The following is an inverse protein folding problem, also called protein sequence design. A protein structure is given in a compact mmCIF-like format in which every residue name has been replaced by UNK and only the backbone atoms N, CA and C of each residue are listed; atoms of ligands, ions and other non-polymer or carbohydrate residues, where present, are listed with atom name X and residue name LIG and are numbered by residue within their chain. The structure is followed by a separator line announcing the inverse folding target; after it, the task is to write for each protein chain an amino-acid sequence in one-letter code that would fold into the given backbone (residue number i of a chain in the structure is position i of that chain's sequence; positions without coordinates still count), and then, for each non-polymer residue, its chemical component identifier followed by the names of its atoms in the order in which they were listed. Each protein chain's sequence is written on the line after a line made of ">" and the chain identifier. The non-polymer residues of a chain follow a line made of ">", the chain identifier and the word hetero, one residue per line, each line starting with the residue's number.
data_IF_236050231882
#
_entry.id   IF_236050231882
#
_cell.length_a   1.000
_cell.length_b   1.000
_cell.length_c   1.000
_cell.angle_alpha   90.00
_cell.angle_beta   90.00
_cell.angle_gamma   90.00
#
_symmetry.space_group_name_H-M   'P 1'
#
loop_
_entity.id
_entity.type
_entity.pdbx_description
1 polymer ?
#
# COMPACT_ATOMS: atom_id res chain seq x y z
N UNK A 1 -3.34 -2.06 9.14
CA UNK A 1 -2.72 -2.43 7.79
C UNK A 1 -2.24 -1.39 6.88
N UNK A 2 -3.32 -0.61 6.72
CA UNK A 2 -3.59 0.10 5.24
C UNK A 2 -2.58 1.89 5.41
N UNK A 3 -3.27 1.90 7.43
CA UNK A 3 -2.75 3.75 7.35
C UNK A 3 -1.24 2.99 7.62
N UNK A 4 -0.34 1.99 7.75
CA UNK A 4 1.01 1.46 8.17
C UNK A 4 1.87 1.77 6.97
N UNK A 5 0.76 1.41 5.85
CA UNK A 5 1.35 1.04 4.37
C UNK A 5 1.76 2.62 4.28
N UNK A 6 0.23 3.22 4.21
CA UNK A 6 0.49 4.83 3.72
C UNK A 6 0.95 5.84 4.23
N UNK A 7 1.63 5.52 5.41
CA UNK A 7 2.52 6.54 5.78
C UNK A 7 3.55 6.00 5.59
N UNK A 8 4.46 5.14 5.48
CA UNK A 8 5.81 4.56 4.88
C UNK A 8 5.48 5.06 3.82
N UNK A 9 4.84 5.16 2.55
CA UNK A 9 4.76 5.56 1.23
C UNK A 9 5.04 7.00 1.18
N UNK A 10 4.11 7.66 2.64
CA UNK A 10 4.17 8.94 2.13
C UNK A 10 5.85 9.33 2.53
N UNK A 11 6.37 9.04 3.62
CA UNK A 11 7.53 8.97 4.21
C UNK A 11 8.68 9.14 3.11
N UNK A 12 7.95 7.87 2.42
CA UNK A 12 9.52 7.29 1.15
C UNK A 12 9.26 8.13 -0.06
N UNK A 13 7.95 8.54 -0.29
CA UNK A 13 7.91 9.22 -1.96
C UNK A 13 6.64 10.29 -1.35
N UNK A 14 7.00 11.07 -0.58
CA UNK A 14 6.17 12.08 -0.47
C UNK A 14 4.79 11.91 -1.26
N UNK A 15 4.26 12.85 -1.74
CA UNK A 15 2.61 12.20 -2.42
C UNK A 15 2.77 11.79 -4.03
N UNK A 16 4.19 11.23 -4.89
CA UNK A 16 4.34 11.17 -5.87
C UNK A 16 3.16 9.44 -5.89
N UNK A 17 2.43 9.03 -5.40
CA UNK A 17 1.60 8.21 -5.70
C UNK A 17 0.70 8.31 -4.84
N UNK A 18 -0.72 7.93 -5.93
CA UNK A 18 -2.29 7.93 -5.52
C UNK A 18 -2.80 6.67 -4.77
N UNK A 19 -2.65 6.82 -3.64
CA UNK A 19 -3.11 6.06 -2.00
C UNK A 19 -4.66 5.83 -2.72
N UNK A 20 -5.41 6.48 -3.31
CA UNK A 20 -6.92 6.55 -3.46
C UNK A 20 -7.30 4.93 -2.81
N UNK A 21 -7.97 4.45 -2.67
CA UNK A 21 -8.55 3.03 -2.60
C UNK A 21 -10.21 3.14 -2.81
N UNK A 22 -10.76 2.07 -3.65
CA UNK A 22 -12.17 1.89 -4.17
C UNK A 22 -12.91 1.77 -2.81
N UNK A 23 -14.07 1.64 -3.45
CA UNK A 23 -15.61 1.26 -2.16
C UNK A 23 -14.92 -0.07 -1.40
N UNK A 24 -14.10 -0.95 -2.29
CA UNK A 24 -14.41 -2.14 -1.31
C UNK A 24 -12.83 -1.85 -0.33
N UNK A 25 -12.16 -1.01 -0.58
CA UNK A 25 -10.83 -0.56 0.10
C UNK A 25 -9.46 -1.14 -0.60
N UNK A 26 -9.61 -1.42 -2.18
CA UNK A 26 -8.60 -1.83 -2.35
C UNK A 26 -7.76 -0.16 -3.25
N UNK A 27 -6.58 -0.44 -3.24
CA UNK A 27 -6.08 0.64 -3.95
C UNK A 27 -6.43 0.82 -5.57
N UNK A 28 -6.34 1.77 -6.00
CA UNK A 28 -6.98 1.93 -7.53
C UNK A 28 -5.81 1.62 -8.37
N UNK A 29 -4.93 2.43 -8.48
CA UNK A 29 -3.41 2.41 -8.78
C UNK A 29 -2.91 0.82 -9.01
N UNK A 30 -2.60 0.10 -9.91
CA UNK A 30 -2.25 -0.61 -10.28
C UNK A 30 -0.75 -0.83 -9.73
N UNK A 31 0.05 0.01 -9.61
CA UNK A 31 1.58 0.01 -9.01
C UNK A 31 1.31 0.04 -7.73
N UNK A 32 0.61 0.84 -7.23
CA UNK A 32 -0.05 1.20 -5.54
C UNK A 32 -0.59 -0.67 -5.01
N UNK A 33 -0.96 -1.34 -5.82
CA UNK A 33 -1.77 -2.79 -5.56
C UNK A 33 -0.50 -3.08 -5.15
N UNK A 34 0.63 -3.28 -6.02
CA UNK A 34 1.78 -4.04 -6.16
C UNK A 34 2.51 -3.58 -4.69
N UNK A 35 3.17 -2.41 -4.93
CA UNK A 35 3.25 -1.65 -3.67
C UNK A 35 2.97 -2.57 -2.29
N UNK A 36 1.69 -2.32 -2.42
CA UNK A 36 1.23 -2.49 -0.48
C UNK A 36 1.38 -4.41 -0.82
N UNK A 37 1.37 -5.04 -1.83
CA UNK A 37 1.38 -6.48 -1.82
C UNK A 37 2.90 -6.85 -1.08
N UNK A 38 3.98 -6.51 -2.22
CA UNK A 38 4.97 -6.61 -1.52
C UNK A 38 5.74 -6.04 -0.21
N UNK A 39 5.06 -4.83 0.19
CA UNK A 39 5.14 -4.32 1.48
C UNK A 39 4.40 -5.33 2.53
N UNK A 40 3.52 -5.89 2.47
CA UNK A 40 2.93 -6.92 3.57
C UNK A 40 3.42 -8.09 3.19
N UNK A 41 3.72 -8.54 2.04
CA UNK A 41 5.11 -9.77 2.07
C UNK A 41 6.05 -10.09 3.24
N UNK A 42 6.85 -8.70 2.79
CA UNK A 42 8.00 -8.09 3.27
C UNK A 42 8.18 -8.46 5.29
N UNK A 43 6.71 -8.05 5.79
CA UNK A 43 6.05 -7.49 6.85
C UNK A 43 5.81 -8.92 7.68
N UNK A 44 5.97 -9.75 6.38
CA UNK A 44 4.98 -11.70 7.23
C UNK A 44 3.66 -11.31 7.60
N UNK A 45 2.93 -10.14 7.00
CA UNK A 45 1.49 -10.10 7.17
C UNK A 45 0.52 -11.06 6.22
N UNK A 46 1.02 -11.82 5.24
CA UNK A 46 0.61 -12.69 4.78
C UNK A 46 1.14 -13.88 5.19
N UNK A 47 0.93 -14.55 6.50
CA UNK A 47 1.27 -15.85 6.62
C UNK A 47 0.54 -17.26 5.86
N UNK A 48 1.68 -17.54 6.03
CA UNK A 48 1.13 -18.90 5.05
C UNK A 48 1.23 -20.20 5.54
#
# INVERSE_FOLDING_TARGET
>A
MHKAFERWMRQRYGNRYDLTRDVDGYYCREIVKRMFEVWCHHRGLYAV
#
